data_IF_388062558987
#
_entry.id   IF_388062558987
#
_cell.length_a   1.000
_cell.length_b   1.000
_cell.length_c   1.000
_cell.angle_alpha   90.00
_cell.angle_beta   90.00
_cell.angle_gamma   90.00
#
_symmetry.space_group_name_H-M   'P 1'
#
loop_
_entity.id
_entity.type
_entity.pdbx_description
1 polymer ?
#
# COMPACT_ATOMS: atom_id res chain seq x y z
N UNK A 1 -0.95 -28.40 -15.10
CA UNK A 1 -0.60 -27.79 -14.45
C UNK A 1 -1.43 -26.67 -14.11
N UNK A 2 -2.17 -26.68 -12.44
CA UNK A 2 -2.75 -25.49 -11.99
C UNK A 2 -1.25 -24.50 -11.59
N UNK A 3 -1.53 -23.18 -12.39
CA UNK A 3 -0.33 -21.87 -11.61
C UNK A 3 -0.89 -21.66 -10.16
N UNK A 4 -0.16 -21.58 -9.29
CA UNK A 4 -0.52 -21.35 -8.02
C UNK A 4 -0.58 -19.40 -7.87
N UNK A 5 -0.17 -19.06 -8.90
CA UNK A 5 -0.25 -17.58 -8.89
C UNK A 5 -1.81 -17.51 -9.71
N UNK A 6 -2.06 -16.01 -8.90
CA UNK A 6 -3.09 -14.67 -9.64
C UNK A 6 -2.45 -13.77 -9.43
N UNK A 7 -3.25 -13.54 -11.16
CA UNK A 7 -2.83 -11.94 -11.48
C UNK A 7 -4.62 -11.42 -11.51
N UNK A 8 -4.74 -10.09 -11.20
CA UNK A 8 -5.93 -9.18 -11.62
C UNK A 8 -5.42 -7.85 -12.24
N UNK A 9 -5.83 -7.72 -13.38
CA UNK A 9 -5.44 -6.27 -13.96
C UNK A 9 -6.60 -5.10 -13.82
N UNK A 10 -6.54 -4.67 -13.18
CA UNK A 10 -7.68 -3.54 -13.87
C UNK A 10 -7.56 -3.58 -15.28
N UNK A 11 -8.91 -3.61 -15.80
CA UNK A 11 -9.93 -3.42 -17.02
C UNK A 11 -9.84 -4.73 -17.71
N UNK A 12 -8.46 -4.99 -17.71
CA UNK A 12 -8.26 -6.77 -18.21
C UNK A 12 -8.35 -8.02 -17.43
N UNK A 13 -8.89 -7.87 -16.25
CA UNK A 13 -9.42 -8.53 -15.20
C UNK A 13 -8.72 -10.17 -14.90
N UNK A 14 -8.97 -11.66 -14.69
CA UNK A 14 -7.86 -12.21 -13.95
C UNK A 14 -6.97 -13.19 -15.60
N UNK A 15 -5.74 -13.48 -15.36
CA UNK A 15 -5.33 -14.09 -15.34
C UNK A 15 -4.17 -14.98 -14.66
N UNK A 16 -3.91 -16.43 -14.67
CA UNK A 16 -2.66 -16.92 -14.14
C UNK A 16 -1.90 -17.64 -14.86
N UNK A 17 -1.70 -17.56 -15.94
CA UNK A 17 -0.91 -17.41 -17.49
C UNK A 17 0.91 -17.20 -16.51
N UNK A 18 1.55 -17.71 -15.70
CA UNK A 18 2.79 -17.37 -15.11
C UNK A 18 3.53 -18.60 -15.75
N UNK A 19 4.49 -18.29 -16.29
CA UNK A 19 5.38 -19.51 -16.73
C UNK A 19 6.38 -19.63 -15.84
N UNK A 20 6.99 -20.61 -15.48
CA UNK A 20 8.16 -21.15 -14.52
C UNK A 20 9.59 -20.69 -15.46
N UNK A 21 10.42 -19.84 -15.06
CA UNK A 21 11.63 -19.89 -15.97
C UNK A 21 12.77 -20.42 -15.74
N UNK A 22 12.70 -20.93 -14.01
CA UNK A 22 13.35 -21.92 -12.94
C UNK A 22 13.05 -22.10 -12.12
N UNK A 23 13.79 -23.51 -11.60
CA UNK A 23 13.14 -23.62 -10.15
C UNK A 23 12.64 -22.82 -9.29
N UNK A 24 11.32 -22.62 -8.79
CA UNK A 24 11.17 -21.24 -8.12
C UNK A 24 10.99 -20.09 -8.31
N UNK A 25 10.84 -19.82 -9.84
CA UNK A 25 11.22 -18.42 -10.54
C UNK A 25 10.16 -18.03 -11.65
N UNK A 26 8.76 -17.52 -11.04
CA UNK A 26 7.54 -17.04 -12.13
C UNK A 26 7.75 -16.12 -12.56
N UNK A 27 7.21 -15.71 -14.22
CA UNK A 27 7.24 -14.57 -14.76
C UNK A 27 5.82 -14.82 -15.50
N UNK A 28 5.39 -13.09 -15.53
CA UNK A 28 4.23 -13.14 -16.67
C UNK A 28 4.51 -11.50 -17.24
N UNK A 29 4.73 -12.17 -18.73
CA UNK A 29 5.02 -11.00 -19.61
C UNK A 29 3.58 -9.63 -20.05
N UNK A 30 4.11 -8.64 -19.40
CA UNK A 30 2.42 -7.53 -20.26
C UNK A 30 3.07 -6.96 -21.26
N UNK A 31 2.56 -6.85 -22.44
CA UNK A 31 3.12 -5.66 -23.25
C UNK A 31 3.18 -4.59 -22.52
N UNK A 32 2.98 -3.55 -23.83
CA UNK A 32 2.61 -2.28 -23.44
C UNK A 32 1.63 -1.82 -23.43
N UNK A 33 0.62 -1.26 -22.47
CA UNK A 33 -0.87 -1.31 -22.42
C UNK A 33 -0.82 0.60 -22.31
N UNK A 34 -1.45 1.37 -23.09
CA UNK A 34 -2.83 2.43 -22.57
C UNK A 34 -3.50 2.44 -21.24
N UNK A 35 -3.45 2.70 -20.10
CA UNK A 35 -4.44 3.02 -18.97
C UNK A 35 -4.07 1.91 -18.59
N UNK A 36 -3.22 1.11 -18.35
CA UNK A 36 -3.26 0.08 -17.32
C UNK A 36 -3.30 0.85 -16.16
N UNK A 37 -4.22 0.23 -15.30
CA UNK A 37 -4.63 0.74 -13.76
C UNK A 37 -3.55 -0.26 -12.49
N UNK A 38 -4.61 -0.60 -11.71
CA UNK A 38 -3.69 -1.36 -10.52
C UNK A 38 -3.42 -2.63 -10.88
N UNK A 39 -2.57 -3.53 -10.54
CA UNK A 39 -2.56 -4.57 -11.02
C UNK A 39 -2.44 -6.10 -9.30
N UNK A 40 -2.89 -6.31 -8.67
CA UNK A 40 -3.72 -7.48 -7.62
C UNK A 40 -2.63 -8.30 -8.18
N UNK A 41 -1.63 -8.81 -7.30
CA UNK A 41 -1.01 -10.31 -7.47
C UNK A 41 -1.23 -10.87 -6.42
N UNK A 42 -1.41 -12.08 -6.34
CA UNK A 42 -1.79 -13.22 -5.27
C UNK A 42 -1.67 -15.12 -5.54
N UNK A 43 -1.17 -15.42 -4.23
CA UNK A 43 -1.16 -16.90 -4.24
C UNK A 43 -2.36 -17.93 -3.96
N UNK A 44 -2.81 -18.41 -4.95
CA UNK A 44 -4.19 -19.10 -4.75
C UNK A 44 -4.79 -20.22 -3.80
N UNK A 45 -3.45 -20.70 -3.23
CA UNK A 45 -3.42 -21.06 -2.02
C UNK A 45 -2.37 -20.78 -1.02
N UNK A 46 -2.85 -20.02 -0.07
CA UNK A 46 -1.50 -19.19 0.78
C UNK A 46 -1.02 -20.29 1.69
N UNK A 47 -1.63 -21.49 1.54
CA UNK A 47 -1.30 -22.64 2.75
C UNK A 47 0.08 -23.31 2.38
N UNK A 48 0.46 -23.12 0.98
CA UNK A 48 1.42 -23.30 0.33
C UNK A 48 2.64 -22.01 0.57
N UNK A 49 2.19 -21.14 1.59
CA UNK A 49 3.76 -20.07 1.86
C UNK A 49 4.05 -20.53 2.99
N UNK A 50 3.69 -21.53 3.59
CA UNK A 50 3.81 -21.65 4.97
C UNK A 50 5.64 -21.76 6.12
N UNK A 51 6.26 -22.27 5.03
CA UNK A 51 7.85 -22.08 4.77
C UNK A 51 8.51 -21.16 3.84
N UNK A 52 8.20 -20.12 3.48
CA UNK A 52 8.33 -19.27 2.50
C UNK A 52 7.76 -18.17 2.26
N UNK A 53 8.35 -17.66 1.37
CA UNK A 53 7.27 -16.28 0.91
C UNK A 53 7.78 -15.83 -0.79
N UNK A 54 7.15 -15.06 -1.16
CA UNK A 54 7.03 -14.59 -2.62
C UNK A 54 7.56 -13.31 -2.83
N UNK A 55 8.64 -13.12 -3.28
CA UNK A 55 9.12 -11.66 -3.47
C UNK A 55 8.28 -11.22 -5.26
N UNK A 56 7.73 -10.02 -5.20
CA UNK A 56 7.20 -9.75 -6.34
C UNK A 56 7.96 -8.76 -6.84
N UNK A 57 8.51 -8.60 -8.10
CA UNK A 57 9.60 -7.66 -8.78
C UNK A 57 8.84 -7.21 -10.02
N UNK A 58 8.39 -6.24 -10.80
CA UNK A 58 8.62 -5.41 -12.01
C UNK A 58 9.83 -6.01 -12.74
N UNK A 59 10.18 -6.33 -13.89
CA UNK A 59 11.27 -6.38 -14.99
C UNK A 59 10.50 -5.59 -16.14
N UNK A 60 11.57 -4.09 -16.39
CA UNK A 60 11.44 -3.31 -17.25
C UNK A 60 12.40 -3.10 -18.46
N UNK A 61 13.28 -3.71 -19.31
CA UNK A 61 14.51 -4.02 -19.96
C UNK A 61 15.53 -4.98 -18.97
N UNK A 62 15.99 -4.11 -18.60
CA UNK A 62 17.33 -4.37 -17.86
C UNK A 62 17.18 -3.66 -16.01
N UNK A 63 15.96 -2.81 -15.80
CA UNK A 63 15.94 -2.43 -15.04
C UNK A 63 14.91 -3.36 -13.92
N UNK A 64 14.97 -3.95 -12.97
CA UNK A 64 14.24 -5.02 -12.02
C UNK A 64 13.53 -3.60 -10.61
N UNK A 65 12.46 -3.60 -10.32
CA UNK A 65 11.45 -3.24 -9.50
C UNK A 65 11.05 -3.88 -8.20
N UNK A 66 11.68 -4.11 -7.27
CA UNK A 66 11.12 -4.66 -6.21
C UNK A 66 9.93 -4.12 -5.89
N UNK A 67 8.55 -4.41 -5.50
CA UNK A 67 7.37 -4.77 -4.95
C UNK A 67 6.78 -4.65 -4.08
N UNK A 68 7.26 -5.65 -3.71
CA UNK A 68 6.89 -6.34 -2.26
C UNK A 68 6.59 -7.63 -1.89
N UNK A 69 6.59 -8.46 -1.30
CA UNK A 69 6.40 -10.03 -0.79
C UNK A 69 4.95 -10.54 -0.85
N UNK A 70 4.47 -11.57 -0.70
CA UNK A 70 3.69 -12.55 -0.54
C UNK A 70 4.08 -13.52 0.53
N UNK A 71 2.73 -13.08 1.54
CA UNK A 71 3.50 -14.83 2.60
C UNK A 71 1.87 -15.18 3.19
N UNK A 72 1.91 -15.77 3.97
CA UNK A 72 0.75 -16.66 4.40
C UNK A 72 -0.62 -14.98 5.43
N UNK A 73 0.54 -14.14 5.79
CA UNK A 73 -0.30 -13.26 6.08
C UNK A 73 -0.98 -12.34 5.32
N UNK A 74 -0.13 -11.75 4.27
CA UNK A 74 -0.19 -11.14 3.10
C UNK A 74 -0.29 -12.02 2.14
N UNK A 75 -1.54 -12.59 1.24
CA UNK A 75 -1.08 -13.52 0.20
C UNK A 75 -1.51 -13.20 -0.85
N UNK A 76 -1.79 -11.69 -0.83
CA UNK A 76 -2.14 -10.65 -1.92
C UNK A 76 -0.99 -9.49 -1.63
N UNK A 77 -0.81 -8.66 -3.17
CA UNK A 77 -0.37 -7.61 -3.45
C UNK A 77 -1.41 -6.67 -4.14
N UNK A 78 -1.62 -5.52 -3.81
CA UNK A 78 -1.71 -4.50 -5.14
C UNK A 78 -1.03 -3.53 -5.68
N UNK A 79 -1.05 -2.99 -6.93
CA UNK A 79 0.32 -1.86 -7.17
C UNK A 79 0.17 -1.44 -8.42
N UNK A 80 0.42 -0.14 -8.59
CA UNK A 80 0.78 0.21 -10.36
C UNK A 80 2.01 0.25 -10.70
N UNK A 81 2.22 -0.04 -11.83
CA UNK A 81 3.56 0.19 -12.73
C UNK A 81 3.88 1.49 -12.51
N UNK A 82 4.98 1.96 -12.23
CA UNK A 82 5.63 3.16 -12.81
C UNK A 82 5.82 3.68 -14.23
N UNK A 83 5.84 2.29 -15.12
CA UNK A 83 5.83 2.55 -16.39
C UNK A 83 4.99 1.96 -17.41
N UNK A 84 4.10 1.84 -18.05
CA UNK A 84 2.71 0.89 -18.05
C UNK A 84 3.22 0.93 -19.33
N UNK A 85 3.54 2.14 -20.03
CA UNK A 85 3.87 2.49 -21.30
C UNK A 85 4.62 0.94 -22.13
N UNK A 86 5.66 0.60 -21.37
CA UNK A 86 7.23 0.24 -21.69
C UNK A 86 6.27 -1.50 -20.93
N UNK A 87 6.71 -2.47 -22.55
CA UNK A 87 6.39 -4.01 -22.00
C UNK A 87 7.58 -4.06 -20.45
N UNK A 88 6.76 -4.93 -19.56
CA UNK A 88 7.14 -5.06 -18.50
C UNK A 88 6.72 -7.05 -18.16
N UNK A 89 7.45 -7.41 -16.87
CA UNK A 89 7.38 -8.58 -16.77
C UNK A 89 6.83 -8.55 -15.09
N UNK A 90 5.81 -9.02 -14.78
CA UNK A 90 6.06 -9.14 -13.15
C UNK A 90 6.73 -10.82 -13.16
N UNK A 91 7.50 -11.01 -11.92
CA UNK A 91 8.20 -11.84 -11.38
C UNK A 91 8.20 -11.81 -10.23
N UNK A 92 7.76 -13.24 -9.99
CA UNK A 92 7.79 -14.16 -8.53
C UNK A 92 8.88 -15.10 -8.79
N UNK A 93 9.75 -14.49 -7.13
CA UNK A 93 10.64 -15.34 -6.37
C UNK A 93 10.76 -16.46 -5.29
N UNK A 94 10.70 -17.16 -4.89
CA UNK A 94 9.84 -17.81 -4.09
C UNK A 94 11.49 -17.99 -3.25
N UNK A 95 11.14 -17.13 -1.92
CA UNK A 95 12.63 -16.93 -1.36
C UNK A 95 12.14 -17.49 0.53
N UNK A 96 12.91 -17.88 1.06
CA UNK A 96 13.04 -17.95 2.88
C UNK A 96 11.97 -16.87 3.34
N UNK A 97 11.54 -16.91 3.95
CA UNK A 97 10.65 -16.19 5.15
C UNK A 97 11.63 -15.08 5.55
N UNK A 98 13.04 -15.13 5.82
CA UNK A 98 14.35 -14.70 6.40
C UNK A 98 14.68 -13.43 5.65
N UNK A 99 14.53 -13.68 4.72
CA UNK A 99 15.03 -13.04 3.00
C UNK A 99 13.99 -11.38 2.71
N UNK A 100 12.51 -11.62 3.28
CA UNK A 100 11.72 -10.65 3.52
C UNK A 100 12.51 -9.67 4.20
N UNK A 101 12.44 -8.06 3.23
CA UNK A 101 12.92 -6.97 3.31
C UNK A 101 11.41 -6.09 3.94
N UNK A 102 11.53 -5.76 5.18
CA UNK A 102 10.41 -5.08 5.83
C UNK A 102 10.47 -3.48 5.15
N UNK A 103 11.60 -2.87 4.71
CA UNK A 103 11.59 -1.32 4.11
C UNK A 103 11.29 -0.91 2.97
N UNK A 104 10.80 -2.16 2.17
CA UNK A 104 10.11 -1.87 0.69
C UNK A 104 9.17 -1.31 0.98
N UNK A 105 9.10 -0.09 0.26
CA UNK A 105 8.31 1.41 -0.09
C UNK A 105 6.81 0.87 -0.38
N UNK A 106 6.14 0.70 0.53
CA UNK A 106 4.65 0.45 -0.02
C UNK A 106 3.95 1.77 -0.55
N UNK A 107 3.47 1.69 -1.99
CA UNK A 107 2.86 2.22 -3.08
C UNK A 107 1.39 2.09 -2.46
N UNK A 108 0.79 3.31 -1.76
CA UNK A 108 -0.77 3.31 -1.79
C UNK A 108 -1.37 3.05 -3.23
N UNK A 109 -2.71 2.83 -3.25
CA UNK A 109 -3.77 3.01 -4.41
C UNK A 109 -4.55 3.85 -4.22
N UNK A 110 -5.11 4.01 -5.39
CA UNK A 110 -5.32 5.46 -4.92
C UNK A 110 -6.71 5.74 -4.01
N UNK A 111 -7.26 4.56 -3.82
CA UNK A 111 -8.31 4.54 -2.69
C UNK A 111 -7.30 4.71 -1.71
N UNK A 112 -6.36 4.30 -1.33
CA UNK A 112 -5.55 4.29 0.05
C UNK A 112 -5.01 5.74 0.17
N UNK A 113 -4.77 6.23 -0.88
CA UNK A 113 -4.17 7.85 -1.47
C UNK A 113 -5.65 8.58 -0.67
N UNK A 114 -7.06 8.41 -1.15
CA UNK A 114 -7.95 9.56 -0.99
C UNK A 114 -8.46 8.92 0.41
N UNK A 115 -8.13 7.74 1.18
CA UNK A 115 -8.46 7.49 2.55
C UNK A 115 -7.50 8.24 3.10
N UNK A 116 -6.23 8.47 3.16
CA UNK A 116 -5.16 9.10 4.09
C UNK A 116 -5.39 10.66 3.68
N UNK A 117 -5.82 11.04 2.66
CA UNK A 117 -6.39 12.65 1.95
C UNK A 117 -7.48 13.22 3.27
N UNK A 118 -8.47 11.95 3.10
CA UNK A 118 -9.76 11.75 3.90
C UNK A 118 -9.31 12.25 5.21
N UNK A 119 -8.31 11.51 5.81
CA UNK A 119 -7.72 11.29 7.39
C UNK A 119 -6.84 12.46 7.55
N UNK A 120 -6.11 13.51 6.87
CA UNK A 120 -5.70 14.54 6.88
C UNK A 120 -6.44 15.43 6.99
N UNK A 121 -7.42 15.57 6.43
CA UNK A 121 -8.63 16.43 6.12
C UNK A 121 -9.44 16.49 8.22
N UNK A 122 -9.77 15.53 8.16
CA UNK A 122 -9.98 14.97 9.68
C UNK A 122 -9.12 15.70 10.67
N UNK A 123 -8.14 15.35 10.12
CA UNK A 123 -6.90 15.65 11.49
C UNK A 123 -6.85 17.01 12.27
N UNK A 124 -6.97 17.62 10.60
CA UNK A 124 -6.49 18.93 10.46
C UNK A 124 -7.62 20.23 11.12
N UNK A 125 -8.85 19.49 10.62
CA UNK A 125 -10.18 20.14 11.54
C UNK A 125 -10.16 19.89 12.58
N UNK A 126 -10.16 18.61 13.41
CA UNK A 126 -9.83 18.13 14.38
C UNK A 126 -9.04 19.44 15.24
N UNK A 127 -7.85 19.10 14.47
CA UNK A 127 -6.58 20.47 15.11
C UNK A 127 -7.19 21.94 15.31
N UNK A 128 -7.58 22.44 14.34
CA UNK A 128 -8.01 23.60 14.10
C UNK A 128 -9.33 24.19 15.17
N UNK A 129 -10.29 23.30 15.44
CA UNK A 129 -11.30 22.99 16.46
C UNK A 129 -10.81 23.24 17.92
N UNK A 130 -9.86 21.96 17.77
CA UNK A 130 -9.30 21.97 19.29
C UNK A 130 -8.39 23.39 19.59
N UNK A 131 -7.72 24.03 18.53
CA UNK A 131 -6.53 24.87 18.75
C UNK A 131 -7.35 26.45 18.96
N UNK A 132 -8.21 26.79 17.87
CA UNK A 132 -8.57 27.96 18.38
C UNK A 132 -9.33 28.40 19.02
N UNK A 133 -10.19 28.04 19.83
CA UNK A 133 -10.20 28.62 21.08
C UNK A 133 -8.89 28.68 22.07
N UNK A 134 -8.23 28.23 22.01
CA UNK A 134 -6.94 28.47 23.14
C UNK A 134 -5.85 28.95 22.80
N UNK A 135 -6.08 30.30 21.45
CA UNK A 135 -5.38 30.98 20.88
C UNK A 135 -5.13 32.37 21.96
N UNK A 136 -3.68 32.09 22.39
CA UNK A 136 -3.35 33.66 23.16
C UNK A 136 -2.76 34.29 22.30
N UNK A 137 -2.68 36.41 22.90
CA UNK A 137 -2.12 36.68 21.83
C UNK A 137 -1.20 37.13 22.77
N UNK A 138 0.50 36.38 22.46
CA UNK A 138 1.50 37.57 23.22
C UNK A 138 2.40 38.56 22.60
N UNK A 139 1.87 39.74 23.05
CA UNK A 139 2.52 41.17 22.17
C UNK A 139 1.78 41.19 20.92
N UNK A 140 0.75 41.06 20.63
CA UNK A 140 -0.05 41.18 19.65
C UNK A 140 0.02 40.22 18.62
N UNK A 141 1.07 39.51 19.03
CA UNK A 141 0.97 37.87 18.02
C UNK A 141 0.41 36.46 18.37
N UNK A 142 -0.91 36.21 17.59
CA UNK A 142 -1.33 34.88 18.42
C UNK A 142 -0.13 33.94 18.19
N UNK A 143 -0.45 33.17 19.53
CA UNK A 143 0.13 31.96 19.64
C UNK A 143 -0.52 30.65 20.77
N UNK A 144 0.10 30.06 20.74
CA UNK A 144 -0.53 28.73 21.43
C UNK A 144 0.76 28.44 22.09
N UNK A 145 0.68 27.45 23.67
CA UNK A 145 1.61 27.17 24.37
C UNK A 145 1.80 25.38 23.33
N UNK A 146 2.53 25.41 23.44
CA UNK A 146 3.17 24.00 23.26
C UNK A 146 1.95 22.90 23.58
N UNK A 147 2.32 22.78 25.30
CA UNK A 147 1.50 21.68 25.69
C UNK A 147 -0.15 21.69 25.45
N UNK A 148 -0.57 22.61 24.69
CA UNK A 148 -1.73 22.06 24.10
C UNK A 148 -2.01 21.29 22.65
N UNK A 149 -0.65 21.42 22.09
CA UNK A 149 -0.35 20.56 20.75
C UNK A 149 -0.08 19.13 21.44
N UNK A 150 0.47 19.29 22.89
CA UNK A 150 0.78 17.73 23.01
C UNK A 150 -0.78 17.17 23.83
N UNK A 151 -1.64 17.45 24.14
CA UNK A 151 -2.68 17.09 25.20
C UNK A 151 -3.45 17.03 23.65
N UNK A 152 -3.36 17.52 22.42
CA UNK A 152 -4.45 17.31 21.30
C UNK A 152 -4.07 15.97 20.92
N UNK A 153 -2.77 15.75 20.36
CA UNK A 153 -2.30 14.48 20.38
C UNK A 153 -2.49 13.50 20.74
N UNK A 154 -2.24 13.34 22.32
CA UNK A 154 -3.11 12.08 23.23
C UNK A 154 -4.74 12.18 23.08
N UNK A 155 -5.20 13.34 22.85
CA UNK A 155 -6.64 13.32 22.56
C UNK A 155 -6.77 12.66 21.39
N UNK A 156 -6.48 13.58 20.60
CA UNK A 156 -7.01 12.81 19.24
C UNK A 156 -6.57 10.90 18.72
N UNK A 157 -5.29 10.43 19.65
CA UNK A 157 -4.70 9.13 19.16
C UNK A 157 -5.90 8.04 20.24
N UNK A 158 -6.07 8.89 21.04
CA UNK A 158 -7.63 8.16 22.03
C UNK A 158 -8.56 8.10 21.51
N UNK A 159 -9.39 9.42 21.06
CA UNK A 159 -9.96 9.11 19.77
C UNK A 159 -10.25 8.24 18.56
N UNK A 160 -9.18 8.50 18.15
CA UNK A 160 -8.96 7.64 16.55
C UNK A 160 -9.09 5.96 16.79
N UNK A 161 -8.57 5.89 18.15
CA UNK A 161 -8.85 4.64 18.92
C UNK A 161 -10.00 3.70 18.77
N UNK A 162 -11.34 4.33 18.85
CA UNK A 162 -12.45 4.45 19.06
C UNK A 162 -13.21 4.12 18.02
N UNK A 163 -13.27 2.77 17.60
CA UNK A 163 -14.03 2.76 16.00
C UNK A 163 -15.82 3.47 15.88
N UNK A 164 -15.55 4.72 15.35
CA UNK A 164 -16.45 5.56 15.19
C UNK A 164 -15.80 7.09 14.87
N UNK A 165 -14.85 7.57 15.13
CA UNK A 165 -13.84 9.05 14.92
C UNK A 165 -14.56 9.17 13.18
N UNK A 166 -14.41 8.51 12.52
CA UNK A 166 -14.03 8.37 11.34
C UNK A 166 -15.52 8.92 10.10
N UNK A 167 -16.32 8.50 11.11
CA UNK A 167 -18.04 8.56 10.66
C UNK A 167 -18.85 9.74 11.25
N UNK A 168 -18.01 10.25 12.20
CA UNK A 168 -18.91 11.54 13.14
C UNK A 168 -17.62 12.91 12.21
N UNK A 169 -16.62 12.62 11.85
CA UNK A 169 -15.98 13.90 11.32
C UNK A 169 -16.28 14.11 9.89
N UNK A 170 -16.99 13.15 9.24
CA UNK A 170 -17.03 13.20 7.94
C UNK A 170 -18.61 13.83 7.36
N UNK A 171 -19.57 14.17 8.48
CA UNK A 171 -20.61 15.10 8.92
C UNK A 171 -20.31 16.46 9.36
#
# INVERSE_FOLDING_TARGET
MTSYFGCVVDRFGFSSDFKELQAGMYAMAFPAVEGLGHISVFVMDSTCLSSASVEVSLLYGETNERIGYLTDYSPSLTFRPRFPLVPFEIRFIIVPPEQVDPRIPYYPTDMENMLIDMTKDVMLRHLEQYLTPRLVLLEGVPCFLIRELENWAERFQKEMKHQGFWLAATQ
#
